data_IF_257399216945
#
_entry.id   IF_257399216945
#
_cell.length_a   1.000
_cell.length_b   1.000
_cell.length_c   1.000
_cell.angle_alpha   90.00
_cell.angle_beta   90.00
_cell.angle_gamma   90.00
#
_symmetry.space_group_name_H-M   'P 1'
#
loop_
_entity.id
_entity.type
_entity.pdbx_description
1 polymer ?
#
# COMPACT_ATOMS: atom_id res chain seq x y z
N UNK A 1 -2.49 -5.68 16.40
CA UNK A 1 -2.28 -4.36 15.37
C UNK A 1 -1.30 -3.66 15.65
N UNK A 2 -1.31 -3.48 17.14
CA UNK A 2 -0.43 -2.67 17.58
C UNK A 2 1.60 -2.64 17.22
N UNK A 3 1.86 -4.21 17.43
CA UNK A 3 3.03 -4.22 16.43
C UNK A 3 3.39 -3.71 15.26
N UNK A 4 2.56 -3.88 14.33
CA UNK A 4 2.94 -3.09 12.74
C UNK A 4 2.49 -1.84 12.66
N UNK A 5 1.77 -0.94 13.12
CA UNK A 5 2.12 0.62 13.30
C UNK A 5 3.43 1.05 14.28
N UNK A 6 3.79 0.00 15.11
CA UNK A 6 5.26 0.68 16.08
C UNK A 6 5.87 0.60 15.08
N UNK A 7 5.86 -0.41 14.27
CA UNK A 7 7.56 -0.35 13.31
C UNK A 7 7.11 -0.07 11.70
N UNK A 8 6.18 0.43 11.33
CA UNK A 8 5.97 1.29 10.39
C UNK A 8 6.71 0.61 8.83
N UNK A 9 6.88 -0.33 8.85
CA UNK A 9 7.26 -1.65 8.08
C UNK A 9 6.90 -2.78 7.20
N UNK A 10 5.76 -3.08 7.30
CA UNK A 10 4.85 -4.20 6.60
C UNK A 10 3.63 -3.83 6.63
N UNK A 11 2.73 -3.30 5.58
CA UNK A 11 1.79 -2.96 5.38
C UNK A 11 1.06 -4.21 6.00
N UNK A 12 0.05 -4.75 5.56
CA UNK A 12 -0.92 -6.39 5.59
C UNK A 12 -0.93 -6.79 4.09
N UNK A 13 0.25 -7.85 3.62
CA UNK A 13 0.42 -8.76 2.75
C UNK A 13 -1.04 -7.99 1.77
N UNK A 14 -2.41 -8.79 2.42
CA UNK A 14 -3.46 -8.57 2.03
C UNK A 14 -4.15 -7.62 1.17
N UNK A 15 -3.53 -6.13 1.59
CA UNK A 15 -3.52 -5.50 0.64
C UNK A 15 -3.47 -5.39 -0.97
N UNK A 16 -2.03 -5.61 -0.63
CA UNK A 16 -1.14 -5.50 -2.25
C UNK A 16 -1.98 -7.11 -2.89
N UNK A 17 -2.21 -7.89 -2.08
CA UNK A 17 -2.99 -9.44 -2.83
C UNK A 17 -4.41 -8.54 -3.79
N UNK A 18 -5.26 -8.10 -2.67
CA UNK A 18 -6.07 -7.54 -3.57
C UNK A 18 -5.98 -6.65 -4.42
N UNK A 19 -5.35 -5.66 -4.66
CA UNK A 19 -4.76 -4.60 -5.15
C UNK A 19 -4.60 -4.84 -6.41
N UNK A 20 -3.48 -6.17 -6.07
CA UNK A 20 -2.70 -7.17 -7.11
C UNK A 20 -3.84 -8.25 -8.27
N UNK A 21 -4.89 -8.30 -7.45
CA UNK A 21 -6.21 -9.02 -8.38
C UNK A 21 -6.77 -7.76 -9.01
N UNK A 22 -6.89 -6.20 -8.99
CA UNK A 22 -7.94 -5.43 -9.48
C UNK A 22 -8.87 -5.64 -8.68
N UNK A 23 -9.24 -5.84 -7.51
CA UNK A 23 -10.45 -5.91 -6.80
C UNK A 23 -10.29 -5.08 -5.93
N UNK A 24 -12.23 -4.24 -5.73
CA UNK A 24 -12.26 -2.89 -4.68
C UNK A 24 -11.93 -3.22 -3.21
N UNK A 25 -11.04 -2.59 -2.72
CA UNK A 25 -10.78 -3.06 -1.56
C UNK A 25 -11.19 -1.98 -0.69
N UNK A 26 -12.11 -2.50 0.22
CA UNK A 26 -12.54 -1.98 1.74
C UNK A 26 -11.46 -2.23 2.95
N UNK A 27 -10.67 -1.13 3.46
CA UNK A 27 -10.24 -2.05 4.64
C UNK A 27 -10.42 -0.99 5.92
N UNK A 28 -10.15 -0.80 7.24
CA UNK A 28 -9.78 -0.31 8.11
C UNK A 28 -9.13 1.31 7.91
N UNK A 29 -9.24 2.34 8.43
CA UNK A 29 -8.66 2.92 8.88
C UNK A 29 -7.57 2.83 9.50
N UNK A 30 -6.04 3.05 8.89
CA UNK A 30 -4.81 2.92 9.74
C UNK A 30 -3.80 4.02 9.35
N UNK A 31 -2.66 4.18 10.42
CA UNK A 31 -1.79 5.39 9.91
C UNK A 31 -1.09 5.07 8.98
N UNK A 32 -0.50 5.61 7.50
CA UNK A 32 0.41 5.30 6.30
C UNK A 32 -0.64 4.49 5.33
N UNK A 33 -1.75 4.02 5.10
CA UNK A 33 -2.52 3.94 3.79
C UNK A 33 -1.96 4.21 2.88
N UNK A 34 -1.96 5.96 3.05
CA UNK A 34 -1.47 6.70 1.69
C UNK A 34 -0.55 6.82 1.35
N UNK A 35 0.35 6.16 2.11
CA UNK A 35 2.44 6.07 1.83
C UNK A 35 2.12 4.55 0.54
N UNK A 36 0.63 3.88 0.36
CA UNK A 36 0.67 3.08 -0.43
C UNK A 36 -0.08 2.85 -1.25
N UNK A 37 -1.72 4.01 -1.09
CA UNK A 37 -2.73 3.68 -2.29
C UNK A 37 -3.31 5.17 -1.96
N UNK A 38 -4.05 5.71 -2.85
CA UNK A 38 -5.33 6.97 -2.91
C UNK A 38 -5.93 6.42 -1.81
N UNK A 39 -6.95 6.43 -0.67
CA UNK A 39 -7.87 6.66 -0.35
C UNK A 39 -9.04 7.43 -1.51
N UNK A 40 -10.38 6.53 -1.42
CA UNK A 40 -11.60 7.10 -2.27
C UNK A 40 -11.07 7.08 -3.97
N UNK A 41 -9.86 6.70 -4.10
CA UNK A 41 -9.45 6.84 -5.52
C UNK A 41 -8.94 4.88 -5.62
N UNK A 42 -8.09 4.73 -4.96
CA UNK A 42 -7.50 3.23 -4.93
C UNK A 42 -7.61 2.35 -3.69
N UNK A 43 -8.35 2.71 -2.85
CA UNK A 43 -9.52 1.96 -1.60
C UNK A 43 -9.34 2.91 -0.96
N UNK A 44 -10.83 2.05 -0.25
CA UNK A 44 -11.43 2.95 0.20
C UNK A 44 -11.69 2.39 1.73
N UNK A 45 -11.17 3.52 2.42
CA UNK A 45 -11.01 3.19 3.65
C UNK A 45 -12.36 3.80 4.88
N UNK A 46 -12.68 2.73 5.95
CA UNK A 46 -13.61 3.02 6.85
C UNK A 46 -13.01 3.20 8.03
N UNK A 47 -13.84 3.85 9.19
CA UNK A 47 -13.20 3.93 10.81
C UNK A 47 -14.01 3.15 11.22
N UNK A 48 -15.46 2.59 10.81
CA UNK A 48 -16.18 1.73 11.95
C UNK A 48 -16.93 1.25 10.76
N UNK A 49 -18.25 0.48 11.36
CA UNK A 49 -19.30 -0.34 10.36
C UNK A 49 -19.64 0.57 9.81
N UNK A 50 -20.35 1.58 10.22
CA UNK A 50 -21.38 2.37 9.65
C UNK A 50 -20.79 2.79 8.21
N UNK A 51 -19.40 3.22 7.77
CA UNK A 51 -18.85 3.80 6.62
C UNK A 51 -18.46 2.66 5.87
N UNK A 52 -18.32 1.42 6.33
CA UNK A 52 -18.56 0.54 5.56
C UNK A 52 -20.03 -0.15 4.98
N UNK A 53 -20.84 0.29 5.49
CA UNK A 53 -22.55 0.06 4.86
C UNK A 53 -22.38 1.33 3.70
N UNK A 54 -22.19 2.56 4.55
CA UNK A 54 -21.97 3.90 3.40
C UNK A 54 -21.35 3.33 2.18
N UNK A 55 -19.76 2.79 2.48
CA UNK A 55 -19.38 2.35 0.76
C UNK A 55 -20.09 1.44 0.34
N UNK A 56 -20.63 0.11 0.86
CA UNK A 56 -21.19 -0.84 -0.05
C UNK A 56 -23.01 -0.01 -0.78
N UNK A 57 -23.25 1.14 -0.28
CA UNK A 57 -24.34 1.55 -0.48
C UNK A 57 -24.38 2.42 -1.82
N UNK A 58 -23.07 3.09 -1.92
CA UNK A 58 -22.67 4.27 -2.72
C UNK A 58 -21.68 3.47 -4.06
N UNK A 59 -21.30 2.11 -3.65
CA UNK A 59 -20.38 1.01 -4.93
C UNK A 59 -21.72 0.96 -5.99
N UNK A 60 -21.30 1.34 -6.93
CA UNK A 60 -21.41 0.11 -8.23
C UNK A 60 -20.59 -0.43 -8.79
N UNK A 61 -21.31 -1.50 -8.99
CA UNK A 61 -20.17 -2.15 -10.53
C UNK A 61 -18.68 -1.43 -10.55
N UNK A 62 -18.99 -0.44 -11.65
CA UNK A 62 -18.10 0.34 -12.02
C UNK A 62 -17.55 1.19 -11.63
N UNK A 63 -17.54 1.88 -10.34
CA UNK A 63 -16.85 2.12 -9.93
C UNK A 63 -16.13 1.72 -8.80
N UNK A 64 -16.85 0.46 -8.61
CA UNK A 64 -15.83 -1.15 -7.89
C UNK A 64 -14.47 -0.91 -8.49
N UNK A 65 -14.96 -1.66 -10.05
CA UNK A 65 -14.43 -2.05 -11.04
C UNK A 65 -12.87 -1.01 -11.06
N UNK A 66 -13.58 0.60 -11.34
CA UNK A 66 -12.99 1.49 -11.72
C UNK A 66 -11.52 1.67 -10.37
N UNK A 67 -12.00 1.37 -9.00
CA UNK A 67 -11.08 1.68 -8.19
C UNK A 67 -10.06 0.27 -7.88
N UNK A 68 -10.35 -0.70 -8.23
CA UNK A 68 -9.90 -1.76 -8.31
C UNK A 68 -8.51 -2.26 -9.57
N UNK A 69 -8.73 -1.42 -10.91
CA UNK A 69 -7.83 -0.82 -11.55
C UNK A 69 -6.82 -0.14 -11.45
N UNK A 70 -7.45 0.98 -10.70
CA UNK A 70 -6.25 2.58 -10.08
C UNK A 70 -5.77 1.42 -9.10
N UNK A 71 -6.09 0.66 -7.97
CA UNK A 71 -5.30 -0.12 -7.42
C UNK A 71 -4.39 -0.75 -7.91
N UNK A 72 -4.63 -1.66 -9.02
CA UNK A 72 -3.56 -2.62 -9.66
C UNK A 72 -2.49 -1.72 -10.47
N UNK A 73 -2.59 -0.60 -11.33
CA UNK A 73 -2.28 0.08 -12.01
C UNK A 73 -0.80 0.71 -11.13
N UNK A 74 -1.67 1.24 -9.69
CA UNK A 74 -0.16 1.65 -8.63
C UNK A 74 0.06 0.52 -8.13
N UNK A 75 -0.02 -0.08 -7.76
CA UNK A 75 1.07 -1.59 -6.66
C UNK A 75 2.25 -2.14 -7.87
N UNK A 76 1.55 -2.36 -9.26
CA UNK A 76 2.24 -2.99 -10.44
C UNK A 76 3.65 -1.31 -10.68
N UNK A 77 3.36 -0.22 -10.62
CA UNK A 77 3.48 0.53 -10.86
C UNK A 77 4.77 1.44 -9.73
N UNK A 78 4.87 1.01 -8.20
CA UNK A 78 5.40 1.04 -7.29
C UNK A 78 5.74 0.09 -6.10
N UNK A 79 4.83 -0.87 -5.78
CA UNK A 79 5.07 -1.86 -4.88
C UNK A 79 5.48 -3.25 -5.44
N UNK A 80 5.92 -3.78 -6.39
CA UNK A 80 6.63 -4.61 -6.73
C UNK A 80 7.67 -5.13 -6.22
N UNK A 81 7.92 -7.13 -5.73
CA UNK A 81 9.15 -7.13 -5.46
C UNK A 81 10.59 -6.62 -5.85
N UNK A 82 10.49 -6.37 -7.09
CA UNK A 82 11.41 -6.01 -8.34
C UNK A 82 11.85 -4.14 -7.16
N UNK A 83 10.96 -3.65 -7.29
CA UNK A 83 11.03 -2.31 -7.09
C UNK A 83 11.67 -2.14 -5.46
N UNK A 84 11.17 -3.07 -4.85
CA UNK A 84 11.40 -3.47 -3.31
C UNK A 84 13.24 -4.14 -3.21
N UNK A 85 13.57 -4.83 -4.03
CA UNK A 85 14.44 -5.67 -4.69
C UNK A 85 15.80 -4.20 -5.17
N UNK A 86 15.16 -3.38 -5.88
CA UNK A 86 16.05 -2.12 -6.75
C UNK A 86 16.59 -1.45 -5.30
N UNK A 87 15.52 -0.61 -3.92
CA UNK A 87 15.66 -0.10 -3.76
C UNK A 87 17.24 -0.73 -2.19
N UNK A 88 16.11 -2.51 -2.15
CA UNK A 88 17.11 -2.32 -0.53
C UNK A 88 18.80 -2.40 -1.83
N UNK A 89 19.02 -2.61 -2.66
CA UNK A 89 20.30 -2.99 -3.54
C UNK A 89 20.90 -1.74 -3.16
N UNK A 90 20.06 -0.56 -3.95
CA UNK A 90 20.83 0.98 -3.32
C UNK A 90 20.99 1.40 -2.27
N UNK A 91 20.17 0.97 -1.47
CA UNK A 91 20.61 1.33 0.44
C UNK A 91 21.97 0.84 0.71
N UNK A 92 21.52 -0.65 0.47
CA UNK A 92 23.29 -1.48 0.99
C UNK A 92 24.23 -1.08 -0.02
N UNK A 93 24.21 -0.55 -0.99
CA UNK A 93 25.74 0.16 -1.60
C UNK A 93 25.78 1.44 -1.42
N UNK A 94 25.19 2.40 -0.67
CA UNK A 94 25.08 3.67 -0.10
C UNK A 94 25.39 3.50 1.05
N UNK A 95 25.70 2.20 2.17
CA UNK A 95 26.24 2.04 3.08
C UNK A 95 27.47 1.96 2.84
N UNK A 96 27.77 0.92 2.45
CA UNK A 96 28.90 0.47 1.99
C UNK A 96 30.00 1.70 1.81
N UNK A 97 29.45 2.31 0.65
CA UNK A 97 30.57 3.42 0.03
C UNK A 97 30.75 4.55 1.59
N UNK A 98 29.77 4.50 2.38
CA UNK A 98 29.80 5.69 3.64
C UNK A 98 30.97 4.81 4.80
N UNK A 99 30.99 4.09 4.57
CA UNK A 99 31.78 3.00 5.62
C UNK A 99 33.37 3.16 5.09
N UNK A 100 33.55 2.66 3.80
CA UNK A 100 35.11 3.13 3.23
C UNK A 100 35.52 4.49 3.09
N UNK A 101 34.65 5.37 3.11
CA UNK A 101 35.00 6.66 3.07
C UNK A 101 35.22 7.59 4.64
N UNK A 102 34.83 6.53 5.59
CA UNK A 102 35.05 6.94 7.00
C UNK A 102 36.65 6.34 7.74
N UNK A 103 37.19 5.89 6.62
CA UNK A 103 38.51 4.85 7.51
C UNK A 103 39.76 5.21 6.60
N UNK A 104 39.73 6.57 6.00
CA UNK A 104 40.64 6.90 5.89
C UNK A 104 40.97 8.85 6.50
#
# INVERSE_FOLDING_TARGET
>A
RASMARYGFSPPTRVFEAAGAAACLITDAWVGIELFLVPGQEVLVAQNGDEVVEHLRDLSPQRARAIGQAALRRVLAQHTYEHRACQLLQLLDSHVRRRQRGHV
#
